data_IF_791826251303
#
_entry.id   IF_791826251303
#
_cell.length_a   1.000
_cell.length_b   1.000
_cell.length_c   1.000
_cell.angle_alpha   90.00
_cell.angle_beta   90.00
_cell.angle_gamma   90.00
#
_symmetry.space_group_name_H-M   'P 1'
#
loop_
_entity.id
_entity.type
_entity.pdbx_description
1 polymer ?
#
# COMPACT_ATOMS: atom_id res chain seq x y z
N UNK A 1 -15.04 -4.52 12.04
CA UNK A 1 -14.00 -4.22 12.55
C UNK A 1 -12.30 -3.93 11.94
N UNK A 2 -12.49 -2.33 12.13
CA UNK A 2 -11.47 -1.68 11.54
C UNK A 2 -10.28 -2.62 11.80
N UNK A 3 -9.80 -3.08 11.18
CA UNK A 3 -7.70 -3.61 11.23
C UNK A 3 -7.28 -1.86 11.45
N UNK A 4 -6.76 -1.91 12.91
CA UNK A 4 -6.06 -0.65 12.72
C UNK A 4 -4.70 -0.51 12.16
N UNK A 5 -4.17 -0.08 11.27
CA UNK A 5 -3.45 0.14 10.57
C UNK A 5 -2.84 1.49 10.68
N UNK A 6 -1.68 2.02 10.74
CA UNK A 6 -1.43 3.33 10.86
C UNK A 6 -0.02 3.54 9.63
N UNK A 7 -0.45 4.65 8.92
CA UNK A 7 0.52 5.00 8.12
C UNK A 7 1.47 6.34 7.94
N UNK A 8 2.64 5.92 8.25
CA UNK A 8 3.92 6.67 8.44
C UNK A 8 4.31 7.22 7.14
N UNK A 9 4.80 8.40 6.98
CA UNK A 9 5.87 8.50 6.36
C UNK A 9 6.88 8.92 6.23
N UNK A 10 7.93 7.84 6.24
CA UNK A 10 9.26 7.58 6.53
C UNK A 10 9.97 8.62 6.17
N UNK A 11 10.73 8.24 5.17
CA UNK A 11 11.63 9.20 4.12
C UNK A 11 11.81 8.23 2.82
N UNK A 12 12.22 8.64 1.75
CA UNK A 12 12.38 8.88 -0.07
C UNK A 12 11.35 7.83 -0.32
N UNK A 13 9.75 8.79 -0.18
CA UNK A 13 9.17 7.41 -0.53
C UNK A 13 8.79 6.77 -0.30
N UNK A 14 9.32 6.22 0.96
CA UNK A 14 9.16 5.06 1.71
C UNK A 14 8.19 5.70 3.27
N UNK A 15 6.92 4.52 2.81
CA UNK A 15 5.64 4.84 3.99
C UNK A 15 5.65 3.24 4.75
N UNK A 16 5.68 3.57 6.11
CA UNK A 16 5.87 2.38 7.02
C UNK A 16 4.48 2.54 7.34
N UNK A 17 3.96 0.69 7.00
CA UNK A 17 2.84 0.70 7.77
C UNK A 17 2.69 -0.67 8.90
N UNK A 18 2.24 -0.03 10.09
CA UNK A 18 2.32 -0.48 11.56
C UNK A 18 0.55 -0.98 11.59
N UNK A 19 0.90 -2.26 11.74
CA UNK A 19 -0.66 -2.84 12.00
C UNK A 19 -0.41 -3.52 13.23
N UNK A 20 -1.68 -4.13 14.03
CA UNK A 20 -1.73 -5.24 14.89
C UNK A 20 -2.17 -6.53 14.28
N UNK A 21 -1.63 -7.63 14.40
CA UNK A 21 -2.03 -8.77 13.87
C UNK A 21 -2.39 -10.07 14.58
N UNK A 22 -3.86 -10.42 15.14
CA UNK A 22 -3.60 -11.57 16.15
C UNK A 22 -3.01 -10.91 17.42
N UNK A 23 -2.60 -9.66 17.88
CA UNK A 23 -2.03 -9.51 18.68
C UNK A 23 -0.68 -9.04 19.33
N UNK A 24 -0.20 -9.71 17.46
CA UNK A 24 1.61 -8.94 17.33
C UNK A 24 1.46 -7.89 16.56
N UNK A 25 2.73 -6.93 16.77
CA UNK A 25 3.15 -5.72 15.96
C UNK A 25 3.44 -6.06 15.01
N UNK A 26 3.19 -6.00 13.62
CA UNK A 26 3.43 -6.19 12.30
C UNK A 26 3.71 -4.24 11.69
N UNK A 27 5.10 -4.76 11.12
CA UNK A 27 5.37 -2.78 10.18
C UNK A 27 5.88 -3.78 8.56
N UNK A 28 5.22 -2.96 7.83
CA UNK A 28 5.40 -3.52 6.64
C UNK A 28 6.08 -1.91 5.40
N UNK A 29 6.87 -2.01 5.10
CA UNK A 29 7.48 -0.91 4.39
C UNK A 29 6.80 -1.10 3.04
N UNK A 30 6.03 0.18 2.40
CA UNK A 30 5.95 0.88 1.28
C UNK A 30 6.71 1.55 0.23
N UNK A 31 7.45 0.98 -0.61
CA UNK A 31 7.75 2.34 -1.80
C UNK A 31 6.97 2.62 -2.64
N UNK A 32 6.46 4.02 -2.45
CA UNK A 32 5.73 4.55 -3.45
C UNK A 32 6.34 5.62 -3.95
N UNK A 33 7.24 5.41 -4.87
CA UNK A 33 8.35 5.72 -5.45
C UNK A 33 7.33 6.45 -7.29
N UNK A 34 7.65 8.19 -6.99
CA UNK A 34 7.11 8.81 -8.16
C UNK A 34 7.22 8.24 -9.40
N UNK A 35 7.92 7.24 -9.82
CA UNK A 35 7.94 6.90 -11.09
C UNK A 35 6.72 5.88 -11.04
N UNK A 36 7.09 4.53 -10.31
CA UNK A 36 5.92 3.70 -10.20
C UNK A 36 4.67 4.33 -10.06
N UNK A 37 4.12 5.71 -9.12
CA UNK A 37 3.03 6.66 -9.40
C UNK A 37 2.60 6.88 -10.77
N UNK A 38 3.48 7.27 -11.85
CA UNK A 38 3.52 8.14 -12.90
C UNK A 38 3.07 6.75 -13.94
N UNK A 39 3.78 5.33 -13.71
CA UNK A 39 3.35 4.08 -14.66
C UNK A 39 2.33 3.88 -14.34
N UNK A 40 1.83 3.46 -13.12
CA UNK A 40 0.56 3.49 -12.74
C UNK A 40 -1.07 4.37 -13.18
N UNK A 41 -0.11 6.15 -13.65
CA UNK A 41 -1.39 6.46 -13.79
C UNK A 41 -2.06 7.30 -12.99
N UNK A 42 -1.28 7.50 -11.89
CA UNK A 42 -1.93 8.02 -10.64
C UNK A 42 -0.86 8.81 -9.94
N UNK A 43 -0.29 9.44 -10.47
CA UNK A 43 1.35 10.50 -10.25
C UNK A 43 0.58 11.64 -9.59
N UNK A 44 -0.69 12.44 -9.89
CA UNK A 44 -1.55 12.98 -9.69
C UNK A 44 -1.57 12.81 -8.31
N UNK A 45 -2.57 12.15 -7.25
CA UNK A 45 -2.66 11.73 -6.07
C UNK A 45 -1.68 11.29 -5.19
N UNK A 46 -1.80 12.10 -4.06
CA UNK A 46 -1.29 11.99 -2.85
C UNK A 46 -0.68 10.40 -2.89
N UNK A 47 0.81 10.47 -2.60
CA UNK A 47 1.76 9.18 -2.13
C UNK A 47 0.78 7.83 -1.22
N UNK A 48 0.58 8.90 -0.12
CA UNK A 48 -0.04 8.58 1.40
C UNK A 48 -1.15 7.37 1.00
N UNK A 49 -1.84 8.32 0.36
CA UNK A 49 -3.54 7.71 -0.47
C UNK A 49 -3.11 7.03 -0.94
N UNK A 50 -2.17 6.60 -2.04
CA UNK A 50 -2.02 5.39 -2.96
C UNK A 50 -1.49 4.44 -1.95
N UNK A 51 -0.45 4.73 -0.82
CA UNK A 51 -0.20 3.53 0.18
C UNK A 51 -1.66 3.02 0.62
N UNK A 52 -2.62 4.21 1.41
CA UNK A 52 -3.21 3.51 1.82
C UNK A 52 -4.08 2.69 1.60
N UNK A 53 -4.60 3.16 -0.20
CA UNK A 53 -5.25 1.92 -0.87
C UNK A 53 -4.46 0.37 -1.16
N UNK A 54 -2.98 1.04 -1.35
CA UNK A 54 -2.57 -0.43 -1.58
C UNK A 54 -2.90 -1.45 -0.42
N UNK A 55 -2.10 -0.82 0.94
CA UNK A 55 -2.69 -1.80 2.12
C UNK A 55 -4.20 -2.05 2.35
N UNK A 56 -5.22 -0.92 1.94
CA UNK A 56 -6.49 -2.00 2.18
C UNK A 56 -6.89 -2.93 0.92
N UNK A 57 -6.58 -2.85 -0.21
CA UNK A 57 -6.13 -3.86 -1.52
C UNK A 57 -5.57 -5.28 -0.87
N UNK A 58 -4.31 -5.06 -0.55
CA UNK A 58 -4.08 -6.13 0.23
C UNK A 58 -4.28 -6.72 1.19
N UNK A 59 -4.92 -6.14 2.46
CA UNK A 59 -5.43 -6.55 3.71
C UNK A 59 -6.64 -7.24 2.96
N UNK A 60 -7.89 -7.10 1.82
CA UNK A 60 -8.59 -8.02 1.32
C UNK A 60 -8.53 -9.25 0.98
N UNK A 61 -7.27 -9.43 0.98
CA UNK A 61 -6.68 -10.78 -0.16
C UNK A 61 -5.68 -11.44 0.87
N UNK A 62 -5.09 -10.69 1.57
CA UNK A 62 -3.89 -11.51 2.36
C UNK A 62 -3.77 -10.55 3.91
N UNK A 63 -3.26 -11.42 5.26
CA UNK A 63 -3.54 -10.44 6.21
C UNK A 63 -1.77 -10.12 6.23
N UNK A 64 -1.91 -8.50 6.96
CA UNK A 64 -0.77 -7.67 7.31
C UNK A 64 0.71 -9.00 7.56
N UNK A 65 0.65 -9.89 8.31
CA UNK A 65 1.64 -10.85 8.62
C UNK A 65 1.96 -11.44 7.16
N UNK A 66 1.07 -11.50 6.69
CA UNK A 66 2.05 -12.36 5.01
C UNK A 66 2.54 -11.67 4.51
N UNK A 67 2.67 -10.12 4.51
CA UNK A 67 2.94 -9.15 3.41
C UNK A 67 4.52 -9.06 3.68
N UNK A 68 5.56 -8.96 2.59
CA UNK A 68 6.88 -9.22 3.21
C UNK A 68 7.46 -8.05 3.58
N UNK A 69 8.47 -7.99 4.58
CA UNK A 69 8.84 -6.66 5.18
C UNK A 69 8.80 -5.09 4.49
N UNK A 70 9.43 -5.49 3.11
CA UNK A 70 8.97 -4.47 1.98
C UNK A 70 8.35 -5.11 0.99
N UNK A 71 7.30 -4.01 0.41
CA UNK A 71 6.39 -3.92 -0.55
C UNK A 71 6.81 -3.14 -1.83
N UNK A 72 6.84 -3.36 -2.64
CA UNK A 72 6.93 -2.06 -4.25
C UNK A 72 5.79 -2.01 -4.49
N UNK A 73 5.21 -1.24 -5.21
CA UNK A 73 3.87 -0.60 -5.69
C UNK A 73 4.24 -1.77 -7.00
N UNK A 74 5.40 -1.49 -7.71
CA UNK A 74 5.41 -2.15 -8.89
C UNK A 74 5.12 -3.82 -9.19
N UNK A 75 5.97 -3.98 -8.04
CA UNK A 75 5.96 -5.61 -7.46
C UNK A 75 4.13 -6.28 -7.37
N UNK A 76 3.67 -5.47 -6.48
CA UNK A 76 2.17 -5.49 -6.49
C UNK A 76 1.48 -5.32 -7.89
N UNK A 77 1.62 -3.94 -9.13
CA UNK A 77 1.17 -4.09 -10.09
C UNK A 77 1.45 -5.07 -10.58
N UNK A 78 2.37 -5.52 -10.48
CA UNK A 78 2.96 -6.88 -11.67
C UNK A 78 2.33 -8.36 -10.94
N UNK A 79 1.99 -8.54 -9.66
CA UNK A 79 1.62 -9.91 -9.29
C UNK A 79 0.04 -9.63 -9.31
N UNK A 80 -0.70 -8.65 -9.01
CA UNK A 80 -1.74 -8.05 -9.45
C UNK A 80 -2.55 -7.37 -10.13
N UNK A 81 -2.82 -7.60 -11.45
CA UNK A 81 -3.23 -6.83 -12.60
C UNK A 81 -4.55 -6.11 -12.38
N UNK A 82 -5.50 -6.41 -11.39
CA UNK A 82 -6.60 -5.71 -11.11
C UNK A 82 -6.08 -4.37 -10.03
N UNK A 83 -4.96 -4.26 -9.30
CA UNK A 83 -4.56 -3.48 -8.45
C UNK A 83 -4.73 -1.82 -9.14
N UNK A 84 -4.68 -1.91 -10.37
CA UNK A 84 -4.22 -0.27 -11.31
C UNK A 84 -5.40 -0.03 -11.00
N UNK A 85 -6.72 -0.74 -11.60
CA UNK A 85 -7.94 -0.63 -11.31
C UNK A 85 -8.60 0.03 -10.25
N UNK A 86 -7.89 -0.99 -9.33
CA UNK A 86 -8.56 -0.37 -7.66
C UNK A 86 -7.92 0.60 -6.97
N UNK A 87 -6.82 1.10 -7.87
CA UNK A 87 -5.95 2.21 -7.14
C UNK A 87 -6.75 3.56 -7.52
N UNK A 88 -6.87 3.13 -8.98
CA UNK A 88 -7.93 4.34 -9.59
C UNK A 88 -9.13 4.22 -8.58
N UNK A 89 -9.92 3.53 -8.55
CA UNK A 89 -11.40 3.39 -8.00
C UNK A 89 -11.25 4.05 -6.53
N UNK A 90 -10.50 3.38 -5.50
CA UNK A 90 -10.25 3.93 -4.71
C UNK A 90 -9.82 5.58 -4.67
N UNK A 91 -8.69 6.30 -5.45
CA UNK A 91 -9.06 7.73 -5.56
C UNK A 91 -9.54 8.70 -6.12
N UNK A 92 -11.17 8.14 -6.94
CA UNK A 92 -11.92 8.74 -7.53
C UNK A 92 -13.04 8.82 -6.59
N UNK A 93 -13.01 7.78 -5.19
CA UNK A 93 -13.79 7.82 -4.84
C UNK A 93 -13.84 9.08 -3.74
#
# INVERSE_FOLDING_TARGET
MSVGFEVEEFRDHHYLVRGEVDGDAVETRFLADPAALDALGVGSSPAADVVRATVAFLLQRQRLDELPPQVDLEDVAAAYPDFEDALRAALDA
#
